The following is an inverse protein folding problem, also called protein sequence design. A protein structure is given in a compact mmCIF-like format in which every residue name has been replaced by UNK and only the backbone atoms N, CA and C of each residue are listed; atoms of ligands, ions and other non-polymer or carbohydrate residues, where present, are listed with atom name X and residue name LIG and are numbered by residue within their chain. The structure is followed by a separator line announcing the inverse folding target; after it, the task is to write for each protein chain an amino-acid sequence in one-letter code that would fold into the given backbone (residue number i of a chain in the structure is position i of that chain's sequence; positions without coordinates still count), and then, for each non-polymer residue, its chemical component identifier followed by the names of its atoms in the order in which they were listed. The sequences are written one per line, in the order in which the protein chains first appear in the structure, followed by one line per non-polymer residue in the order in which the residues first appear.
data_IF_395917041120
#
_entry.id   IF_395917041120
#
_cell.length_a   1.000
_cell.length_b   1.000
_cell.length_c   1.000
_cell.angle_alpha   90.00
_cell.angle_beta   90.00
_cell.angle_gamma   90.00
#
_symmetry.space_group_name_H-M   'P 1'
#
loop_
_entity.id
_entity.type
_entity.pdbx_description
1 polymer ?
#
# COMPACT_ATOMS: atom_id res chain seq x y z
N UNK A 1 51.53 -17.01 -25.70
CA UNK A 1 51.55 -16.09 -26.49
C UNK A 1 51.20 -14.61 -26.28
N UNK A 2 52.14 -14.10 -25.33
CA UNK A 2 52.80 -13.32 -25.54
C UNK A 2 52.71 -11.80 -26.53
N UNK A 3 52.99 -11.13 -26.40
CA UNK A 3 54.28 -9.83 -25.81
C UNK A 3 53.24 -8.18 -26.71
N UNK A 4 53.30 -7.89 -25.75
CA UNK A 4 54.32 -6.27 -25.14
C UNK A 4 53.74 -5.39 -26.51
N UNK A 5 53.81 -4.23 -25.27
CA UNK A 5 54.61 -3.25 -24.95
C UNK A 5 54.01 -1.74 -25.55
N UNK A 6 54.19 -0.84 -24.50
CA UNK A 6 55.03 0.44 -24.05
C UNK A 6 55.61 1.55 -25.34
N UNK A 7 55.66 2.87 -25.09
CA UNK A 7 56.73 3.58 -24.22
C UNK A 7 55.92 5.20 -24.19
N UNK A 8 55.86 5.85 -23.67
CA UNK A 8 56.87 6.75 -22.73
C UNK A 8 57.10 8.00 -23.94
N UNK A 9 56.75 9.29 -23.35
CA UNK A 9 57.79 11.00 -23.18
C UNK A 9 56.64 11.66 -22.99
N UNK A 10 57.16 12.17 -21.75
CA UNK A 10 58.06 13.34 -21.66
C UNK A 10 57.53 14.62 -21.91
N UNK A 11 56.91 15.79 -21.37
CA UNK A 11 57.54 16.88 -20.73
C UNK A 11 57.98 18.13 -21.65
N UNK A 12 57.55 19.22 -21.57
CA UNK A 12 58.41 20.28 -21.30
C UNK A 12 57.96 21.61 -20.74
N UNK A 13 57.49 22.50 -19.71
CA UNK A 13 57.64 23.31 -19.30
C UNK A 13 58.67 24.38 -20.02
N UNK A 14 58.43 25.74 -19.97
CA UNK A 14 57.88 27.04 -19.07
C UNK A 14 57.77 28.24 -19.78
N UNK A 15 56.46 28.89 -18.80
CA UNK A 15 56.74 30.30 -19.03
C UNK A 15 57.40 31.16 -19.54
N UNK A 16 57.27 32.92 -19.09
CA UNK A 16 56.55 33.79 -19.02
C UNK A 16 56.13 35.15 -19.19
N UNK A 17 55.19 35.73 -18.88
CA UNK A 17 54.93 37.06 -18.76
C UNK A 17 53.82 37.49 -19.48
N UNK A 18 52.58 38.48 -18.89
CA UNK A 18 52.69 39.30 -17.94
C UNK A 18 51.58 40.28 -18.43
N UNK A 19 51.21 40.60 -17.08
CA UNK A 19 50.00 41.64 -17.22
C UNK A 19 48.66 42.08 -17.07
N UNK A 20 48.16 42.43 -15.48
CA UNK A 20 47.64 43.37 -14.75
C UNK A 20 45.58 43.08 -16.01
N UNK A 21 44.47 42.75 -15.17
CA UNK A 21 43.95 43.75 -14.07
C UNK A 21 43.17 43.00 -13.29
N UNK A 22 42.92 44.10 -12.05
CA UNK A 22 41.85 43.40 -10.82
C UNK A 22 41.13 44.22 -11.43
N UNK A 23 39.71 43.65 -11.15
CA UNK A 23 38.48 43.83 -10.92
C UNK A 23 37.41 43.29 -10.34
N UNK A 24 37.06 43.48 -8.87
CA UNK A 24 36.44 43.57 -8.03
C UNK A 24 35.02 42.23 -8.18
N UNK A 25 35.38 41.38 -7.44
CA UNK A 25 34.47 40.67 -6.37
C UNK A 25 33.72 41.25 -5.76
N UNK A 26 32.37 41.74 -5.69
CA UNK A 26 31.67 42.24 -4.54
C UNK A 26 31.36 41.04 -4.04
N UNK A 27 32.09 41.33 -2.96
CA UNK A 27 31.18 40.15 -1.84
C UNK A 27 29.15 40.52 -1.54
N UNK A 28 28.39 39.95 -2.26
CA UNK A 28 27.15 40.17 -2.20
C UNK A 28 26.95 39.43 -0.60
N UNK A 29 27.11 40.18 0.32
CA UNK A 29 26.81 39.07 1.83
C UNK A 29 25.15 39.41 1.49
N UNK A 30 24.31 38.29 1.35
CA UNK A 30 23.05 37.97 1.68
C UNK A 30 23.28 37.99 2.94
N UNK A 31 22.08 38.95 3.45
CA UNK A 31 21.86 38.66 4.88
C UNK A 31 21.27 37.48 5.90
N UNK A 32 21.46 37.02 6.31
CA UNK A 32 20.95 35.20 7.42
C UNK A 32 19.62 34.93 7.28
N UNK A 33 19.22 36.44 7.39
CA UNK A 33 16.91 36.46 7.08
C UNK A 33 16.61 35.88 5.91
N UNK A 34 17.22 36.28 4.80
CA UNK A 34 16.92 35.94 3.37
C UNK A 34 17.21 34.55 3.00
N UNK A 35 17.60 34.32 3.43
CA UNK A 35 18.26 32.40 3.30
C UNK A 35 17.15 31.56 4.28
N UNK A 36 17.48 32.03 5.33
CA UNK A 36 16.18 31.37 6.04
C UNK A 36 14.43 31.58 5.61
N UNK A 37 14.01 33.04 5.01
CA UNK A 37 12.80 32.78 4.75
C UNK A 37 12.56 32.00 3.00
N UNK A 38 13.97 31.84 2.32
CA UNK A 38 13.74 31.33 1.34
C UNK A 38 13.57 29.50 1.70
N UNK A 39 14.61 29.16 2.38
CA UNK A 39 14.37 27.88 3.18
C UNK A 39 12.98 27.48 3.57
N UNK A 40 12.23 28.70 4.73
CA UNK A 40 11.03 27.95 5.29
C UNK A 40 10.40 28.06 4.13
N UNK A 41 9.93 29.08 3.37
CA UNK A 41 9.35 29.01 1.80
C UNK A 41 9.23 27.91 1.20
N UNK A 42 10.52 27.51 0.43
CA UNK A 42 10.49 26.24 0.04
C UNK A 42 10.07 24.90 0.76
N UNK A 43 10.34 24.75 1.68
CA UNK A 43 10.04 23.95 2.74
C UNK A 43 8.60 23.68 3.11
N UNK A 44 7.63 24.96 3.16
CA UNK A 44 6.35 25.39 3.07
C UNK A 44 5.51 24.84 1.71
N UNK A 45 6.19 25.66 0.69
CA UNK A 45 6.02 24.99 -0.28
C UNK A 45 5.94 23.54 -0.47
N UNK A 46 6.45 22.87 -0.55
CA UNK A 46 6.87 21.46 -0.64
C UNK A 46 6.16 20.91 0.60
N UNK A 47 5.74 20.95 1.30
CA UNK A 47 4.73 20.58 2.43
C UNK A 47 3.02 20.75 1.83
N UNK A 48 2.72 21.69 1.21
CA UNK A 48 2.02 21.86 0.37
C UNK A 48 1.34 20.82 -0.49
N UNK A 49 2.64 20.54 -0.93
CA UNK A 49 2.67 19.11 -2.66
C UNK A 49 2.50 17.74 -1.41
N UNK A 50 2.83 17.61 -0.78
CA UNK A 50 2.01 16.23 -0.31
C UNK A 50 0.86 16.28 0.09
N UNK A 51 0.01 15.35 -0.12
CA UNK A 51 -0.70 14.80 0.40
C UNK A 51 -1.18 14.22 1.80
N UNK A 52 -1.84 15.68 2.45
CA UNK A 52 -2.01 15.01 4.12
C UNK A 52 -2.79 13.77 4.61
N UNK A 53 -3.75 13.27 3.94
CA UNK A 53 -4.45 11.89 3.63
C UNK A 53 -4.32 10.79 2.94
N UNK A 54 -3.62 9.52 3.04
CA UNK A 54 -3.10 8.83 2.61
C UNK A 54 -4.54 7.48 2.88
N UNK A 55 -5.13 6.79 1.94
CA UNK A 55 -5.92 5.87 1.78
C UNK A 55 -5.01 4.45 1.30
N UNK A 56 -4.80 3.23 1.75
CA UNK A 56 -4.21 2.28 1.29
C UNK A 56 -5.38 1.39 1.23
N UNK A 57 -5.21 0.33 0.30
CA UNK A 57 -5.57 -1.07 0.13
C UNK A 57 -4.92 -1.70 0.45
N UNK A 58 -5.80 -2.71 0.63
CA UNK A 58 -4.91 -4.10 1.93
C UNK A 58 -4.48 -4.98 1.23
N UNK A 59 -5.03 -5.96 -0.04
CA UNK A 59 -4.41 -6.70 -1.28
C UNK A 59 -3.61 -6.15 -1.48
N UNK A 60 -2.30 -7.38 -1.86
CA UNK A 60 -1.02 -6.85 -2.66
C UNK A 60 -0.31 -5.59 -2.21
N UNK A 61 -0.88 -4.75 -1.90
CA UNK A 61 -0.90 -3.56 -0.83
C UNK A 61 0.55 -3.77 0.04
N UNK A 62 -0.47 -4.28 0.83
CA UNK A 62 0.22 -4.46 2.24
C UNK A 62 0.48 -5.76 2.53
N UNK A 63 -0.76 -6.90 2.33
CA UNK A 63 -0.77 -8.14 2.34
C UNK A 63 -0.88 -8.67 1.19
N UNK A 64 0.06 -9.92 1.49
CA UNK A 64 0.27 -10.97 0.30
C UNK A 64 -0.72 -11.62 -0.14
N UNK A 65 -1.05 -12.23 -1.60
CA UNK A 65 -1.93 -12.97 -1.68
C UNK A 65 -1.23 -13.92 -2.37
N UNK A 66 -1.71 -15.54 -2.34
CA UNK A 66 -1.16 -16.45 -2.59
C UNK A 66 -2.38 -17.48 -2.93
N UNK A 67 -2.69 -17.57 -4.64
CA UNK A 67 -3.87 -18.38 -4.76
C UNK A 67 -3.30 -19.65 -5.21
N UNK A 68 -2.65 -20.13 -5.26
CA UNK A 68 -2.07 -21.51 -5.13
C UNK A 68 -2.11 -22.01 -3.64
N UNK A 69 -2.00 -21.47 -2.88
CA UNK A 69 -2.22 -21.86 -1.35
C UNK A 69 -3.42 -21.93 -1.24
N UNK A 70 -4.21 -20.75 -1.29
CA UNK A 70 -6.12 -21.36 -1.44
C UNK A 70 -6.23 -22.35 -1.91
N UNK A 71 -5.94 -22.58 -3.29
CA UNK A 71 -6.43 -23.64 -4.34
C UNK A 71 -5.99 -25.08 -3.60
N UNK A 72 -4.95 -25.22 -2.92
CA UNK A 72 -4.82 -26.95 -1.88
C UNK A 72 -4.72 -26.88 -1.03
N UNK A 73 -5.24 -25.54 -0.18
CA UNK A 73 -6.13 -25.59 1.23
C UNK A 73 -7.53 -25.86 0.72
N UNK A 74 -8.04 -25.72 -0.29
CA UNK A 74 -9.32 -26.08 -0.41
C UNK A 74 -9.77 -27.52 -0.74
N UNK A 75 -8.53 -28.03 -1.63
CA UNK A 75 -8.30 -29.27 -2.18
C UNK A 75 -7.87 -30.38 -0.86
N UNK A 76 -6.89 -30.22 -0.34
CA UNK A 76 -6.66 -30.82 0.85
C UNK A 76 -7.73 -31.40 2.12
N UNK A 77 -8.83 -30.17 2.11
CA UNK A 77 -10.34 -30.38 2.93
C UNK A 77 -11.39 -31.28 2.31
N UNK A 78 -11.34 -31.11 1.27
CA UNK A 78 -12.11 -31.99 0.10
C UNK A 78 -13.28 -30.90 -0.15
N UNK A 79 -12.72 -29.88 -0.41
CA UNK A 79 -13.41 -28.25 -1.43
C UNK A 79 -13.04 -28.42 -2.44
N UNK A 80 -12.50 -29.67 -3.64
CA UNK A 80 -12.75 -29.31 -5.19
C UNK A 80 -13.18 -28.71 -5.45
N UNK A 81 -14.61 -28.62 -5.72
CA UNK A 81 -15.09 -27.25 -6.30
C UNK A 81 -15.53 -26.33 -5.74
N UNK A 82 -14.56 -25.56 -4.87
CA UNK A 82 -14.88 -24.47 -4.45
C UNK A 82 -13.24 -24.36 -5.10
N UNK A 83 -12.20 -24.78 -4.74
CA UNK A 83 -10.77 -24.62 -5.20
C UNK A 83 -10.91 -24.84 -6.86
N UNK A 84 -11.76 -25.14 -7.70
CA UNK A 84 -11.80 -25.56 -9.03
C UNK A 84 -12.26 -23.87 -9.20
N UNK A 85 -13.19 -23.31 -8.12
CA UNK A 85 -14.40 -21.97 -8.45
C UNK A 85 -13.28 -20.93 -8.35
N UNK A 86 -12.01 -20.93 -7.49
CA UNK A 86 -10.90 -19.77 -7.18
C UNK A 86 -10.22 -20.01 -8.22
N UNK A 87 -9.74 -21.06 -8.70
CA UNK A 87 -8.70 -21.14 -10.01
C UNK A 87 -9.47 -20.44 -11.58
N UNK A 88 -11.07 -20.49 -11.42
CA UNK A 88 -11.50 -20.21 -12.77
C UNK A 88 -11.70 -18.88 -12.47
N UNK A 89 -11.83 -18.23 -11.66
CA UNK A 89 -12.23 -16.92 -11.33
C UNK A 89 -13.88 -16.75 -11.49
N UNK A 90 -14.72 -17.93 -10.70
CA UNK A 90 -15.92 -18.59 -11.47
C UNK A 90 -16.86 -18.12 -10.00
N UNK A 91 -16.35 -17.07 -9.12
CA UNK A 91 -17.24 -17.51 -7.84
C UNK A 91 -17.72 -15.91 -7.86
N UNK A 92 -18.20 -14.94 -8.54
CA UNK A 92 -18.55 -14.20 -8.42
C UNK A 92 -19.77 -13.83 -7.81
N UNK A 93 -20.90 -14.85 -7.10
CA UNK A 93 -22.07 -14.80 -6.51
C UNK A 93 -21.45 -15.18 -4.57
N UNK A 94 -20.65 -16.06 -4.63
CA UNK A 94 -20.69 -16.44 -2.96
C UNK A 94 -19.51 -15.14 -2.68
N UNK A 95 -18.48 -15.10 -3.18
CA UNK A 95 -17.06 -14.46 -2.64
C UNK A 95 -17.67 -12.76 -2.83
N UNK A 96 -17.93 -12.41 -3.74
CA UNK A 96 -18.99 -11.06 -3.93
C UNK A 96 -19.58 -10.78 -2.60
N UNK A 97 -20.75 -11.45 -2.63
CA UNK A 97 -21.68 -11.56 -1.42
C UNK A 97 -20.86 -11.34 -0.20
N UNK A 98 -20.37 -12.46 -0.03
CA UNK A 98 -19.17 -12.61 1.57
C UNK A 98 -18.44 -10.83 1.33
N UNK A 99 -18.00 -10.43 0.51
CA UNK A 99 -17.06 -9.24 0.26
C UNK A 99 -17.68 -7.91 0.52
N UNK A 100 -19.45 -8.11 0.25
CA UNK A 100 -20.32 -6.70 0.15
C UNK A 100 -20.96 -6.74 1.56
N UNK A 101 -20.82 -8.27 2.04
CA UNK A 101 -20.98 -8.54 3.34
C UNK A 101 -22.82 -8.30 3.51
N UNK A 102 -23.50 -9.22 2.10
CA UNK A 102 -24.82 -9.47 1.85
C UNK A 102 -24.70 -11.03 2.92
N UNK A 103 -23.59 -11.87 2.77
CA UNK A 103 -23.64 -12.96 3.88
C UNK A 103 -22.99 -12.81 4.91
N UNK A 104 -22.97 -13.30 6.58
CA UNK A 104 -22.49 -13.72 6.79
C UNK A 104 -21.36 -14.67 6.99
N UNK A 105 -20.38 -14.79 7.49
CA UNK A 105 -19.41 -15.69 7.84
C UNK A 105 -19.99 -17.23 8.00
N UNK A 106 -20.94 -17.68 9.14
CA UNK A 106 -21.56 -18.97 9.11
C UNK A 106 -22.78 -19.39 7.41
N UNK A 107 -23.48 -18.37 6.97
CA UNK A 107 -23.98 -18.32 5.73
C UNK A 107 -23.05 -18.84 4.31
N UNK A 108 -21.96 -18.03 4.51
CA UNK A 108 -20.72 -18.64 3.66
C UNK A 108 -20.03 -19.97 3.16
N UNK A 109 -20.06 -20.70 5.09
CA UNK A 109 -19.50 -21.89 4.81
C UNK A 109 -20.60 -23.00 4.93
N UNK A 110 -22.04 -22.78 4.90
CA UNK A 110 -23.55 -23.25 4.97
C UNK A 110 -23.58 -23.28 3.07
N UNK A 111 -23.11 -22.45 2.94
CA UNK A 111 -23.19 -22.29 0.50
C UNK A 111 -22.31 -22.85 0.29
N UNK A 112 -21.30 -22.89 1.00
CA UNK A 112 -20.05 -23.50 0.81
C UNK A 112 -20.08 -25.59 0.81
N UNK A 113 -20.75 -25.76 1.94
CA UNK A 113 -21.16 -26.96 2.38
C UNK A 113 -22.47 -27.68 1.07
N UNK A 114 -23.42 -26.56 0.96
CA UNK A 114 -24.73 -26.70 -0.01
C UNK A 114 -24.14 -26.94 -1.33
N UNK A 115 -23.24 -26.49 -1.60
CA UNK A 115 -22.01 -26.32 -3.05
C UNK A 115 -21.29 -27.35 -3.62
N UNK A 116 -20.87 -28.22 -2.17
CA UNK A 116 -19.99 -29.47 -2.42
C UNK A 116 -20.39 -30.41 -1.73
N UNK A 117 -21.89 -30.13 -1.35
CA UNK A 117 -22.55 -31.58 -0.56
C UNK A 117 -22.04 -32.31 0.07
N UNK A 118 -21.18 -31.47 1.21
CA UNK A 118 -20.79 -32.42 1.94
C UNK A 118 -20.48 -31.67 3.38
N UNK A 119 -20.17 -31.79 4.44
CA UNK A 119 -20.20 -31.63 6.05
C UNK A 119 -18.92 -31.22 6.40
N UNK A 120 -18.09 -30.36 5.97
CA UNK A 120 -16.64 -29.84 6.35
C UNK A 120 -16.88 -29.04 7.32
N UNK A 121 -15.96 -28.36 8.42
CA UNK A 121 -16.46 -27.68 9.92
C UNK A 121 -16.78 -26.12 9.16
N UNK A 122 -17.20 -25.21 9.60
CA UNK A 122 -16.51 -23.85 9.54
C UNK A 122 -15.15 -23.65 9.81
N UNK A 123 -14.60 -24.31 10.74
CA UNK A 123 -12.99 -23.87 10.97
C UNK A 123 -12.22 -24.29 10.17
N UNK A 124 -12.73 -25.13 9.10
CA UNK A 124 -11.45 -26.02 8.04
C UNK A 124 -12.11 -25.17 7.06
N UNK A 125 -13.26 -24.59 6.40
CA UNK A 125 -13.64 -23.60 5.54
C UNK A 125 -12.68 -22.50 5.49
N UNK A 126 -12.80 -21.72 7.10
CA UNK A 126 -12.44 -20.48 7.08
C UNK A 126 -11.04 -20.44 6.94
N UNK A 127 -10.39 -21.85 7.78
CA UNK A 127 -9.35 -21.75 7.20
C UNK A 127 -8.65 -21.84 5.80
N UNK A 128 -9.06 -23.02 5.13
CA UNK A 128 -8.45 -22.78 4.12
C UNK A 128 -8.90 -21.79 3.00
N UNK A 129 -10.02 -20.97 2.92
CA UNK A 129 -10.00 -19.53 2.59
C UNK A 129 -9.23 -18.71 3.26
N UNK A 130 -8.43 -18.96 4.27
CA UNK A 130 -7.97 -17.23 4.81
C UNK A 130 -6.05 -17.96 4.27
N UNK A 131 -5.88 -19.03 3.54
CA UNK A 131 -4.95 -19.28 2.76
C UNK A 131 -4.36 -18.54 1.77
N UNK A 132 -4.99 -18.03 1.21
CA UNK A 132 -5.07 -16.87 0.54
C UNK A 132 -4.03 -15.95 0.91
N UNK A 133 -3.96 -15.57 2.13
CA UNK A 133 -3.29 -14.33 2.66
C UNK A 133 -1.79 -14.99 3.26
N UNK A 134 -0.50 -14.11 2.93
CA UNK A 134 0.32 -14.61 3.14
C UNK A 134 1.28 -13.54 4.20
N UNK A 135 0.35 -12.57 4.98
CA UNK A 135 1.15 -11.56 5.60
C UNK A 135 1.62 -10.35 5.17
N UNK A 136 1.93 -9.57 6.08
CA UNK A 136 2.71 -8.10 6.06
C UNK A 136 3.76 -8.07 6.46
N UNK A 137 4.47 -7.58 5.61
CA UNK A 137 6.43 -7.52 5.59
C UNK A 137 6.51 -6.57 6.70
N UNK A 138 7.13 -6.77 7.61
CA UNK A 138 7.91 -5.56 8.43
C UNK A 138 8.12 -4.46 8.05
N UNK A 139 8.79 -4.38 7.34
CA UNK A 139 9.05 -3.04 6.35
C UNK A 139 8.06 -2.01 5.52
N UNK A 140 7.42 -3.10 5.58
CA UNK A 140 5.88 -2.13 5.06
C UNK A 140 5.20 -1.64 6.15
N UNK A 141 4.96 -2.04 7.41
CA UNK A 141 4.45 -1.17 8.73
C UNK A 141 5.15 -0.57 9.14
N UNK A 142 6.82 -0.70 9.07
CA UNK A 142 7.79 0.62 9.42
C UNK A 142 7.59 1.41 8.79
N UNK A 143 7.32 1.27 7.41
CA UNK A 143 6.96 2.88 6.22
C UNK A 143 5.73 3.21 6.64
N UNK A 144 4.75 2.14 7.08
CA UNK A 144 3.43 3.06 7.91
C UNK A 144 3.85 3.90 8.90
N UNK A 145 4.40 3.12 10.28
CA UNK A 145 4.63 3.99 11.30
C UNK A 145 5.76 5.57 10.68
N UNK A 146 6.28 5.71 9.61
CA UNK A 146 7.30 6.47 9.21
C UNK A 146 6.32 7.65 8.53
N UNK A 147 5.61 7.26 7.91
CA UNK A 147 4.62 7.99 7.29
C UNK A 147 3.68 8.81 8.10
N UNK A 148 3.11 8.26 9.39
CA UNK A 148 2.71 8.33 10.74
C UNK A 148 3.56 10.01 11.30
N UNK A 149 4.65 9.18 11.38
CA UNK A 149 5.31 9.91 12.43
C UNK A 149 5.97 11.52 11.35
N UNK A 150 6.26 10.98 9.77
CA UNK A 150 5.92 12.51 9.52
C UNK A 150 4.51 13.66 9.27
N UNK A 151 4.04 12.76 10.03
CA UNK A 151 2.18 13.56 10.15
C UNK A 151 1.43 13.30 9.09
N UNK A 152 1.32 12.32 8.22
CA UNK A 152 0.29 11.72 7.45
C UNK A 152 -0.71 11.16 8.35
N UNK A 153 -1.78 11.49 7.93
CA UNK A 153 -3.09 10.52 8.03
C UNK A 153 -3.50 9.52 7.38
N UNK A 154 -3.49 8.13 8.26
CA UNK A 154 -3.64 7.30 7.31
C UNK A 154 -4.79 6.07 7.49
N UNK A 155 -5.18 5.49 6.45
CA UNK A 155 -6.78 5.18 6.45
C UNK A 155 -6.26 3.68 5.27
N UNK A 156 -7.11 3.17 5.69
CA UNK A 156 -7.73 1.84 5.30
C UNK A 156 -8.95 1.39 4.84
N UNK A 157 -9.14 1.04 3.16
CA UNK A 157 -10.23 0.89 2.38
C UNK A 157 -10.01 -0.53 0.99
N UNK A 158 -10.39 -1.47 1.95
CA UNK A 158 -10.41 -2.84 1.08
C UNK A 158 -11.70 -3.46 0.92
N UNK A 159 -11.64 -4.39 -0.38
CA UNK A 159 -12.51 -4.79 -0.69
C UNK A 159 -12.17 -6.30 -0.03
N UNK A 160 -12.99 -6.45 1.08
CA UNK A 160 -12.98 -7.58 1.62
C UNK A 160 -13.88 -8.44 2.39
N UNK A 161 -13.79 -9.80 3.02
CA UNK A 161 -14.76 -10.25 3.99
C UNK A 161 -14.52 -10.19 5.38
N UNK A 162 -15.18 -10.88 6.33
CA UNK A 162 -14.72 -10.19 8.14
C UNK A 162 -14.03 -11.81 8.20
N UNK A 163 -13.82 -12.99 7.23
CA UNK A 163 -12.80 -13.96 7.51
C UNK A 163 -11.67 -13.52 7.23
N UNK A 164 -11.07 -13.24 5.94
CA UNK A 164 -9.96 -12.45 5.63
C UNK A 164 -9.41 -11.09 6.97
N UNK A 165 -10.00 -10.19 7.16
CA UNK A 165 -9.82 -8.90 7.42
C UNK A 165 -9.62 -9.40 9.33
N UNK A 166 -10.25 -10.34 9.94
CA UNK A 166 -10.05 -11.43 11.13
C UNK A 166 -8.68 -11.74 11.26
N UNK A 167 -8.21 -12.43 10.25
CA UNK A 167 -7.13 -12.79 10.29
C UNK A 167 -5.97 -12.17 10.16
N UNK A 168 -6.24 -10.77 9.11
CA UNK A 168 -4.85 -9.77 8.76
C UNK A 168 -5.30 -8.98 10.37
N UNK A 169 -6.40 -8.94 10.98
CA UNK A 169 -6.11 -7.83 12.28
C UNK A 169 -5.45 -8.71 13.45
N UNK A 170 -5.60 -10.29 13.68
CA UNK A 170 -5.25 -10.93 14.61
C UNK A 170 -3.60 -11.32 14.68
N UNK A 171 -3.73 -11.34 12.95
CA UNK A 171 -2.29 -12.55 13.08
C UNK A 171 -1.16 -11.38 12.25
N UNK A 172 -1.52 -10.45 11.31
CA UNK A 172 -0.38 -9.63 10.41
C UNK A 172 -0.21 -8.78 10.82
N UNK A 173 -1.29 -7.69 11.32
CA UNK A 173 -1.02 -6.35 11.97
C UNK A 173 -0.17 -6.33 12.62
N UNK A 174 0.03 -7.15 14.25
CA UNK A 174 0.40 -7.31 15.14
C UNK A 174 2.13 -7.13 14.95
N UNK A 175 2.72 -5.98 15.69
CA UNK A 175 4.34 -5.72 15.24
C UNK A 175 4.40 -4.98 16.45
N UNK A 176 6.15 -5.56 16.46
CA UNK A 176 6.76 -4.87 18.13
C UNK A 176 8.45 -4.28 17.35
N UNK A 177 8.43 -3.48 17.78
CA UNK A 177 9.11 -2.04 17.07
C UNK A 177 10.28 -2.57 17.99
N UNK A 178 11.87 -2.24 17.63
CA UNK A 178 13.33 -2.19 18.01
C UNK A 178 12.66 -1.24 19.99
N UNK A 179 12.02 -0.95 20.05
CA UNK A 179 12.22 -0.38 21.27
C UNK A 179 11.32 -0.84 22.05
N UNK A 180 10.89 -1.71 21.82
CA UNK A 180 9.69 -2.68 22.67
C UNK A 180 7.94 -2.14 22.34
N UNK A 181 7.73 -1.55 21.67
CA UNK A 181 6.54 -1.01 21.18
C UNK A 181 5.75 -1.82 20.98
N UNK A 182 4.12 -1.87 20.79
CA UNK A 182 3.34 -2.78 20.32
C UNK A 182 2.10 -2.41 19.58
N UNK A 183 2.49 -2.85 18.12
CA UNK A 183 1.28 -1.78 17.30
C UNK A 183 0.38 -2.98 16.46
N UNK A 184 -1.12 -2.76 16.23
CA UNK A 184 -1.74 -3.25 15.74
C UNK A 184 -2.74 -2.33 15.27
N UNK A 185 -3.67 -2.80 14.01
CA UNK A 185 -4.05 -2.08 12.80
C UNK A 185 -4.58 -0.57 13.11
N UNK A 186 -5.22 -0.45 14.42
CA UNK A 186 -5.84 0.45 14.61
C UNK A 186 -4.70 1.99 15.18
N UNK A 187 -3.03 0.91 15.57
CA UNK A 187 -2.21 2.40 15.50
C UNK A 187 -1.71 2.46 14.49
N UNK A 188 -2.00 1.73 13.28
CA UNK A 188 -1.34 2.21 11.54
C UNK A 188 -2.57 3.38 11.47
N UNK A 189 -3.62 3.26 11.51
CA UNK A 189 -5.03 3.42 10.55
C UNK A 189 -5.72 4.03 11.27
N UNK A 190 -6.02 5.48 10.83
CA UNK A 190 -7.20 6.20 12.17
C UNK A 190 -8.71 5.78 11.82
N UNK A 191 -8.50 5.09 10.88
CA UNK A 191 -10.29 4.55 10.02
C UNK A 191 -10.03 3.12 9.02
N UNK A 192 -10.61 2.55 9.16
CA UNK A 192 -10.55 1.23 8.49
C UNK A 192 -11.99 0.74 8.46
N UNK A 193 -12.24 0.91 6.46
CA UNK A 193 -12.72 0.48 5.68
C UNK A 193 -12.99 -0.83 4.76
N UNK A 194 -14.03 -1.66 5.13
CA UNK A 194 -14.03 -2.68 4.99
C UNK A 194 -15.66 -2.72 4.00
N UNK A 195 -15.37 -3.45 2.50
CA UNK A 195 -16.45 -3.32 1.72
C UNK A 195 -17.21 -4.18 3.01
N UNK A 196 -17.16 -5.61 3.13
CA UNK A 196 -18.26 -6.15 3.47
C UNK A 196 -19.01 -4.94 5.24
N UNK A 197 -18.45 -4.10 5.55
CA UNK A 197 -18.97 -3.71 6.85
C UNK A 197 -19.31 -2.32 5.97
N UNK A 198 -18.93 -1.57 4.95
CA UNK A 198 -20.03 -0.66 4.22
C UNK A 198 -20.78 -1.43 3.30
N UNK A 199 -21.41 -2.04 2.82
CA UNK A 199 -22.04 -2.46 2.25
C UNK A 199 -21.90 -1.88 0.71
N UNK A 200 -20.63 -1.41 0.40
CA UNK A 200 -19.98 -0.66 -1.14
C UNK A 200 -18.71 -1.58 -1.09
N UNK A 201 -18.74 -2.19 -2.59
CA UNK A 201 -16.96 -2.17 -3.27
C UNK A 201 -16.61 -1.28 -4.07
N UNK A 202 -15.06 -1.24 -4.04
CA UNK A 202 -14.47 -0.91 -5.28
C UNK A 202 -14.51 -1.69 -6.63
N UNK A 203 -14.95 -0.76 -7.80
CA UNK A 203 -14.37 0.23 -7.97
C UNK A 203 -15.88 1.01 -8.17
N UNK A 204 -16.66 1.00 -6.87
CA UNK A 204 -17.73 2.24 -7.16
C UNK A 204 -17.89 3.07 -6.55
N UNK A 205 -17.41 4.51 -7.31
CA UNK A 205 -16.96 5.64 -6.29
C UNK A 205 -17.93 6.06 -5.56
N UNK A 206 -18.75 5.33 -5.52
CA UNK A 206 -19.89 5.69 -3.94
C UNK A 206 -18.67 5.07 -2.43
N UNK A 207 -17.99 4.20 -3.02
CA UNK A 207 -17.50 3.79 -1.61
C UNK A 207 -16.05 5.03 -1.12
N UNK A 208 -15.48 5.36 -2.28
CA UNK A 208 -14.98 5.97 -2.22
C UNK A 208 -15.39 7.63 -1.48
N UNK A 209 -16.81 8.29 -1.85
CA UNK A 209 -17.54 9.11 -1.08
C UNK A 209 -17.67 9.32 0.29
N UNK A 210 -18.47 7.97 0.19
CA UNK A 210 -18.32 7.46 1.85
C UNK A 210 -17.45 7.34 2.51
N UNK A 211 -16.34 6.89 2.57
CA UNK A 211 -14.92 6.80 2.90
C UNK A 211 -14.28 8.37 3.35
N UNK A 212 -14.25 9.02 2.65
CA UNK A 212 -13.93 10.63 2.54
C UNK A 212 -14.79 11.13 3.44
N UNK A 213 -16.25 10.66 3.58
CA UNK A 213 -17.27 11.55 4.88
C UNK A 213 -17.01 10.98 5.85
N UNK A 214 -17.14 9.89 5.90
CA UNK A 214 -16.67 9.32 7.48
C UNK A 214 -15.36 9.67 8.10
N UNK A 215 -14.22 9.94 7.27
CA UNK A 215 -13.05 10.46 7.68
C UNK A 215 -12.65 12.09 8.19
N UNK A 216 -13.89 12.32 7.53
CA UNK A 216 -13.67 13.98 7.49
C UNK A 216 -12.71 14.56 6.71
N UNK A 217 -12.39 13.57 5.77
CA UNK A 217 -11.35 14.47 4.88
C UNK A 217 -11.44 15.06 3.22
N UNK A 218 -10.99 15.49 2.64
CA UNK A 218 -11.27 16.04 1.66
C UNK A 218 -10.59 15.44 0.15
N UNK A 219 -11.08 15.30 -0.56
CA UNK A 219 -10.60 14.37 -2.18
C UNK A 219 -9.36 15.08 -2.09
N UNK A 220 -9.24 16.73 -2.73
CA UNK A 220 -7.91 16.97 -2.90
C UNK A 220 -6.63 17.20 -2.37
N UNK A 221 -7.41 16.77 -1.18
CA UNK A 221 -5.85 16.36 0.23
C UNK A 221 -5.21 15.00 0.30
N UNK A 222 -5.75 14.02 -0.44
CA UNK A 222 -5.99 13.12 0.01
C UNK A 222 -5.19 11.73 -1.51
N UNK A 223 -4.50 11.11 -1.11
CA UNK A 223 -3.78 9.88 -2.27
C UNK A 223 -4.46 8.58 -1.36
N UNK A 224 -4.85 7.96 -2.93
CA UNK A 224 -5.16 6.66 -2.37
C UNK A 224 -4.39 5.94 -3.30
N UNK A 225 -3.90 4.48 -2.94
CA UNK A 225 -2.82 3.54 -3.03
C UNK A 225 -3.43 2.21 -3.01
N UNK A 226 -3.38 1.38 -4.50
CA UNK A 226 -4.32 0.39 -4.67
C UNK A 226 -3.48 -0.56 -6.25
N UNK A 227 -3.54 -1.37 -5.91
CA UNK A 227 -2.61 -2.61 -7.00
C UNK A 227 -3.74 -2.76 -8.45
N UNK A 228 -4.90 -1.99 -8.38
CA UNK A 228 -5.41 -2.22 -9.25
C UNK A 228 -6.12 -0.70 -10.27
N UNK A 229 -5.76 -0.84 -11.77
CA UNK A 229 -6.23 0.70 -12.29
C UNK A 229 -7.86 1.18 -11.90
N UNK A 230 -8.45 0.41 -11.99
CA UNK A 230 -9.72 0.59 -12.34
C UNK A 230 -10.35 0.90 -10.43
N UNK A 231 -9.75 0.32 -9.90
CA UNK A 231 -10.07 1.27 -8.17
C UNK A 231 -9.38 2.59 -8.62
N UNK A 232 -8.20 2.90 -9.10
CA UNK A 232 -7.52 4.36 -8.70
C UNK A 232 -8.14 5.24 -9.78
N UNK A 233 -8.83 4.77 -11.40
CA UNK A 233 -9.30 5.75 -11.95
C UNK A 233 -10.91 5.96 -11.20
N UNK A 234 -11.45 4.90 -10.65
CA UNK A 234 -12.67 5.30 -9.66
C UNK A 234 -12.59 6.23 -8.64
N UNK A 235 -11.51 6.23 -7.96
CA UNK A 235 -10.92 7.38 -6.93
C UNK A 235 -10.94 8.09 -7.27
N UNK A 236 -9.98 8.39 -8.66
CA UNK A 236 -9.70 9.65 -9.43
C UNK A 236 -11.10 10.55 -10.04
N UNK A 237 -11.74 10.03 -10.10
CA UNK A 237 -12.99 10.18 -10.85
C UNK A 237 -13.95 10.86 -9.49
N UNK A 238 -13.81 11.03 -8.41
CA UNK A 238 -14.40 11.80 -7.31
C UNK A 238 -12.77 12.87 -6.75
N UNK A 239 -11.72 12.94 -7.57
CA UNK A 239 -11.46 13.80 -7.28
C UNK A 239 -9.84 13.56 -6.21
N UNK A 240 -9.57 12.86 -5.72
CA UNK A 240 -8.80 11.79 -5.12
C UNK A 240 -7.63 11.53 -5.76
N UNK A 241 -6.10 11.80 -5.25
CA UNK A 241 -5.33 11.53 -6.31
C UNK A 241 -4.81 9.97 -5.80
N UNK A 242 -4.67 9.16 -6.73
CA UNK A 242 -3.94 8.06 -7.01
C UNK A 242 -2.83 7.42 -7.70
N UNK A 243 -2.08 6.43 -6.86
CA UNK A 243 -1.30 6.14 -7.13
C UNK A 243 -1.80 4.20 -7.69
N UNK A 244 -1.13 4.08 -8.52
CA UNK A 244 -1.70 2.25 -9.12
C UNK A 244 0.20 1.95 -8.93
N UNK A 245 0.00 0.80 -8.11
CA UNK A 245 1.33 -0.18 -7.15
C UNK A 245 0.93 -1.57 -7.61
N UNK A 246 1.14 -1.89 -8.52
CA UNK A 246 0.68 -3.59 -9.19
C UNK A 246 1.47 -4.20 -8.19
N UNK A 247 2.44 -3.85 -7.89
CA UNK A 247 3.22 -4.87 -6.63
C UNK A 247 3.04 -4.58 -5.48
N UNK A 248 2.68 -3.21 -5.05
CA UNK A 248 2.35 -3.13 -3.76
C UNK A 248 4.00 -2.78 -2.83
N UNK A 249 4.96 -1.99 -4.08
CA UNK A 249 6.59 -2.06 -3.88
C UNK A 249 6.74 -0.51 -3.78
N UNK A 250 6.07 0.39 -4.86
CA UNK A 250 6.73 1.82 -4.97
C UNK A 250 6.13 2.48 -3.80
N UNK A 251 4.78 2.50 -3.04
CA UNK A 251 4.52 3.66 -1.97
C UNK A 251 5.64 3.64 -0.59
N UNK A 252 6.51 2.32 -0.22
CA UNK A 252 7.12 2.21 0.81
C UNK A 252 9.20 2.01 0.38
N UNK A 253 9.52 2.06 -1.19
CA UNK A 253 10.72 1.72 -1.31
C UNK A 253 11.00 3.13 -1.65
#
# INVERSE_FOLDING_TARGET
MAINNNIIGEANQPSPHGGEMVRGFKNVFVKPDEQNRACSSYAMARKRRMKSNIIFDLGRILVGLDNERCIAAFERVGLEKIAFYVREHRVEDLFLAAEVGDITTPQFCDEVRRLCQCSVPDTDIIWAWNELLTGIPDAKKEALLALRRSGHRLFLLSNTNFMHWDKCAADFFPYRDSEGHTYTATHFFEKIFLSCAMHLAKPDPTIFTEALRQAGIKADDTLFIDDREDNCQAAQSVGITALHDPEGEIWYK
#
